data_IF_644132216220
#
_entry.id   IF_644132216220
#
_cell.length_a   1.000
_cell.length_b   1.000
_cell.length_c   1.000
_cell.angle_alpha   90.00
_cell.angle_beta   90.00
_cell.angle_gamma   90.00
#
_symmetry.space_group_name_H-M   'P 1'
#
loop_
_entity.id
_entity.type
_entity.pdbx_description
1 polymer ?
#
# COMPACT_ATOMS: atom_id res chain seq x y z
N UNK A 1 15.40 26.83 17.17
CA UNK A 1 15.97 26.12 15.83
C UNK A 1 16.00 24.49 16.06
N UNK A 2 14.26 24.35 15.51
CA UNK A 2 15.21 22.86 15.55
C UNK A 2 15.27 22.24 14.79
N UNK A 3 17.22 21.81 14.48
CA UNK A 3 17.88 21.60 13.84
C UNK A 3 16.60 20.25 13.51
N UNK A 4 16.06 19.50 12.48
CA UNK A 4 15.75 18.49 11.85
C UNK A 4 16.99 17.65 11.46
N UNK A 5 17.08 16.33 12.09
CA UNK A 5 18.67 15.85 11.39
C UNK A 5 18.52 15.44 10.21
N UNK A 6 19.55 15.84 9.22
CA UNK A 6 19.39 14.70 7.92
C UNK A 6 19.74 13.77 8.39
N UNK A 7 18.08 13.10 8.19
CA UNK A 7 18.05 11.10 7.87
C UNK A 7 18.74 10.76 7.17
N UNK A 8 19.72 9.69 7.77
CA UNK A 8 20.73 9.10 7.17
C UNK A 8 20.04 8.54 5.92
N UNK A 9 21.21 8.60 4.54
CA UNK A 9 19.95 7.85 2.86
C UNK A 9 19.57 6.04 3.70
N UNK A 10 19.91 5.31 4.63
CA UNK A 10 19.09 3.98 5.22
C UNK A 10 17.75 4.52 5.96
N UNK A 11 18.14 5.22 6.74
CA UNK A 11 16.58 6.01 7.23
C UNK A 11 15.56 6.40 6.09
N UNK A 12 16.45 7.02 5.36
CA UNK A 12 15.21 7.58 3.97
C UNK A 12 14.94 6.41 3.66
N UNK A 13 16.17 5.62 3.00
CA UNK A 13 14.94 4.25 2.44
C UNK A 13 14.03 3.53 3.12
N UNK A 14 14.35 3.11 4.87
CA UNK A 14 13.64 2.40 5.80
C UNK A 14 12.21 3.19 5.55
N UNK A 15 11.86 4.48 5.28
CA UNK A 15 10.85 5.25 5.44
C UNK A 15 10.29 4.99 4.57
N UNK A 16 10.70 5.29 2.97
CA UNK A 16 10.26 4.81 1.95
C UNK A 16 9.49 3.73 1.60
N UNK A 17 10.22 2.66 1.58
CA UNK A 17 9.92 1.21 1.79
C UNK A 17 8.75 0.83 3.07
N UNK A 18 8.37 1.64 3.84
CA UNK A 18 7.46 1.69 4.65
C UNK A 18 5.89 2.50 4.48
N UNK A 19 6.56 3.14 4.03
CA UNK A 19 5.48 4.39 3.29
C UNK A 19 4.63 3.72 1.89
N UNK A 20 5.85 2.81 1.38
CA UNK A 20 5.54 2.01 -0.18
C UNK A 20 4.04 0.73 0.59
N UNK A 21 4.36 0.18 1.52
CA UNK A 21 4.39 -1.05 1.87
C UNK A 21 2.68 -0.61 2.54
N UNK A 22 2.19 0.33 3.24
CA UNK A 22 1.35 1.21 4.05
C UNK A 22 0.41 1.69 2.66
N UNK A 23 0.89 1.89 1.37
CA UNK A 23 -0.11 2.27 0.46
C UNK A 23 -0.64 1.30 -0.11
N UNK A 24 0.14 0.19 -0.57
CA UNK A 24 -0.07 -1.25 -0.78
C UNK A 24 -1.58 -2.28 0.22
N UNK A 25 -0.90 -2.02 1.06
CA UNK A 25 -1.55 -2.38 1.73
C UNK A 25 -3.31 -2.22 2.07
N UNK A 26 -2.83 -0.85 2.37
CA UNK A 26 -4.39 0.20 2.23
C UNK A 26 -5.37 -0.16 0.97
N UNK A 27 -4.70 0.06 -0.21
CA UNK A 27 -5.53 -0.11 -1.36
C UNK A 27 -5.75 -2.11 -1.51
N UNK A 28 -4.84 -2.89 -1.00
CA UNK A 28 -5.36 -4.08 -1.04
C UNK A 28 -6.63 -4.44 -0.19
N UNK A 29 -6.85 -3.92 1.22
CA UNK A 29 -7.94 -3.66 2.08
C UNK A 29 -9.21 -3.16 1.85
N UNK A 30 -9.08 -2.11 1.23
CA UNK A 30 -10.12 -1.62 -0.06
C UNK A 30 -10.82 -2.65 -0.93
N UNK A 31 -9.94 -3.47 -1.54
CA UNK A 31 -10.80 -4.22 -2.65
C UNK A 31 -11.58 -5.13 -1.13
N UNK A 32 -10.80 -6.03 -0.71
CA UNK A 32 -11.16 -6.72 0.04
C UNK A 32 -12.51 -6.10 1.12
N UNK A 33 -12.46 -4.92 1.66
CA UNK A 33 -13.97 -4.39 1.94
C UNK A 33 -14.91 -4.56 1.49
N UNK A 34 -14.87 -3.67 0.08
CA UNK A 34 -15.55 -3.76 -1.65
C UNK A 34 -16.19 -4.78 -1.44
N UNK A 35 -15.32 -6.11 -1.43
CA UNK A 35 -16.17 -7.37 -1.72
C UNK A 35 -16.27 -8.24 -0.32
N UNK A 36 -16.10 -7.86 0.96
CA UNK A 36 -17.37 -7.96 1.99
C UNK A 36 -18.60 -7.40 1.98
N UNK A 37 -18.32 -5.83 1.61
CA UNK A 37 -19.34 -5.10 1.57
C UNK A 37 -20.30 -5.62 0.48
N UNK A 38 -20.04 -6.44 -0.64
CA UNK A 38 -20.58 -6.91 -2.03
C UNK A 38 -21.54 -8.07 -1.32
N UNK A 39 -20.83 -9.76 -0.56
CA UNK A 39 -21.19 -10.32 0.05
C UNK A 39 -22.41 -10.08 1.16
N UNK A 40 -22.42 -8.83 2.03
CA UNK A 40 -23.38 -8.72 2.89
C UNK A 40 -24.74 -7.99 2.11
N UNK A 41 -24.24 -7.58 1.30
CA UNK A 41 -25.75 -7.22 0.45
C UNK A 41 -26.29 -7.99 -0.71
N UNK A 42 -25.68 -9.28 -1.16
CA UNK A 42 -25.69 -10.02 -2.08
C UNK A 42 -27.03 -11.04 -1.43
N UNK A 43 -27.52 -11.19 -0.39
CA UNK A 43 -28.74 -11.97 -0.21
C UNK A 43 -27.89 -13.40 -0.29
N UNK A 44 -29.23 -14.25 -1.40
CA UNK A 44 -28.70 -15.48 -1.44
C UNK A 44 -27.69 -15.64 -2.26
N UNK A 45 -28.00 -14.76 -3.43
CA UNK A 45 -26.27 -14.89 -4.33
C UNK A 45 -24.78 -14.39 -3.72
N UNK A 46 -24.50 -14.04 -2.42
CA UNK A 46 -23.75 -13.74 -1.56
C UNK A 46 -22.23 -15.21 -1.62
N UNK A 47 -23.04 -16.60 -2.14
CA UNK A 47 -22.14 -17.72 -2.77
C UNK A 47 -21.39 -17.54 -3.68
N UNK A 48 -22.13 -16.94 -4.64
CA UNK A 48 -21.29 -16.77 -5.91
C UNK A 48 -20.39 -15.43 -6.08
N UNK A 49 -20.13 -14.32 -4.77
CA UNK A 49 -18.77 -13.16 -4.99
C UNK A 49 -17.88 -14.21 -4.16
N UNK A 50 -16.47 -14.03 -5.13
CA UNK A 50 -15.23 -14.72 -4.26
C UNK A 50 -14.60 -13.55 -3.59
N UNK A 51 -13.67 -13.95 -2.41
CA UNK A 51 -13.04 -12.97 -1.77
C UNK A 51 -12.05 -12.93 -2.51
N UNK A 52 -11.28 -11.51 -3.15
CA UNK A 52 -9.96 -11.36 -3.74
C UNK A 52 -8.96 -11.65 -3.06
N UNK A 53 -7.88 -12.69 -2.90
CA UNK A 53 -6.73 -12.84 -3.07
C UNK A 53 -5.52 -12.06 -3.42
N UNK A 54 -5.25 -10.80 -2.86
CA UNK A 54 -4.30 -9.84 -3.02
C UNK A 54 -3.07 -10.31 -2.65
N UNK A 55 -2.40 -10.84 -2.96
CA UNK A 55 -0.60 -10.32 -3.03
C UNK A 55 0.08 -9.20 -2.43
N UNK A 56 0.73 -9.13 -2.19
CA UNK A 56 1.70 -7.70 -2.19
C UNK A 56 3.12 -8.22 -1.72
N UNK A 57 3.91 -7.77 -3.09
CA UNK A 57 5.33 -8.68 -2.99
C UNK A 57 6.50 -7.93 -2.79
N UNK A 58 7.38 -7.92 -2.26
CA UNK A 58 8.62 -7.43 -2.38
C UNK A 58 8.86 -6.17 -2.90
N UNK A 59 9.03 -6.73 -4.67
CA UNK A 59 9.62 -5.78 -5.69
C UNK A 59 8.34 -5.04 -5.95
N UNK A 60 7.25 -5.22 -5.74
CA UNK A 60 5.80 -4.06 -5.59
C UNK A 60 6.39 -2.63 -4.79
N UNK A 61 6.60 -3.43 -3.44
CA UNK A 61 6.92 -1.90 -2.32
C UNK A 61 8.18 -1.55 -3.03
N UNK A 62 9.17 -1.91 -3.29
CA UNK A 62 10.27 -1.69 -3.82
C UNK A 62 10.82 -0.41 -4.72
N UNK A 63 9.22 -0.99 -6.01
CA UNK A 63 9.46 -0.25 -7.05
C UNK A 63 8.64 0.58 -6.74
N UNK A 64 8.03 0.81 -5.76
CA UNK A 64 6.64 1.83 -5.16
C UNK A 64 7.41 2.74 -4.32
N UNK A 65 8.17 2.73 -3.29
CA UNK A 65 9.30 3.40 -3.07
C UNK A 65 10.17 4.31 -4.10
N UNK A 66 10.92 3.42 -4.64
CA UNK A 66 11.44 3.84 -6.11
C UNK A 66 10.40 5.31 -6.48
N UNK A 67 9.40 5.45 -6.86
CA UNK A 67 8.51 6.16 -7.54
C UNK A 67 8.36 7.31 -6.33
N UNK A 68 8.13 7.28 -5.41
CA UNK A 68 7.83 8.03 -4.22
C UNK A 68 9.37 9.00 -4.48
N UNK A 69 10.42 8.26 -4.24
CA UNK A 69 11.91 8.61 -4.33
C UNK A 69 12.13 9.81 -5.99
N UNK A 70 11.34 9.10 -6.60
CA UNK A 70 11.79 9.61 -7.87
C UNK A 70 10.61 10.95 -8.03
N UNK A 71 9.58 11.14 -7.45
CA UNK A 71 8.23 11.92 -7.28
C UNK A 71 8.85 13.27 -6.45
N UNK A 72 9.54 13.11 -5.21
CA UNK A 72 10.59 13.37 -3.90
C UNK A 72 11.58 14.55 -4.61
N UNK A 73 12.33 14.13 -5.41
CA UNK A 73 13.48 14.12 -6.24
C UNK A 73 12.91 15.10 -7.56
N UNK A 74 12.24 15.13 -8.17
CA UNK A 74 11.85 15.79 -9.62
C UNK A 74 11.18 17.64 -9.13
N UNK A 75 12.21 18.43 -9.86
CA UNK A 75 12.40 19.56 -9.97
C UNK A 75 11.32 20.32 -11.14
#
# INVERSE_FOLDING_TARGET
>A
MVTYGTKSGFEIRADLLSQAQGLLEMNAQREIDAAYFAIDHAGDEASLISLPVIEITSEEIIETARQFNAFVNEK
#
